data_IF_719253162154
#
_entry.id   IF_719253162154
#
_cell.length_a   1.000
_cell.length_b   1.000
_cell.length_c   1.000
_cell.angle_alpha   90.00
_cell.angle_beta   90.00
_cell.angle_gamma   90.00
#
_symmetry.space_group_name_H-M   'P 1'
#
loop_
_entity.id
_entity.type
_entity.pdbx_description
1 polymer ?
#
# COMPACT_ATOMS: atom_id res chain seq x y z
N UNK A 1 -7.74 20.10 -7.84
CA UNK A 1 -6.47 20.54 -6.93
C UNK A 1 -5.23 20.97 -7.42
N UNK A 2 -5.67 20.96 -9.01
CA UNK A 2 -4.56 22.19 -9.72
C UNK A 2 -4.85 23.54 -9.35
N UNK A 3 -6.83 23.87 -9.26
CA UNK A 3 -7.01 25.08 -9.38
C UNK A 3 -6.92 25.56 -7.86
N UNK A 4 -6.45 24.61 -6.49
CA UNK A 4 -6.29 25.06 -5.38
C UNK A 4 -4.86 25.41 -5.66
N UNK A 5 -4.02 24.87 -6.49
CA UNK A 5 -2.08 25.10 -6.12
C UNK A 5 -1.47 26.43 -6.42
N UNK A 6 -3.27 26.27 -8.29
CA UNK A 6 -2.74 27.66 -8.84
C UNK A 6 -3.04 29.12 -8.55
N UNK A 7 -3.39 29.18 -6.93
CA UNK A 7 -3.49 30.19 -6.43
C UNK A 7 -4.80 31.58 -6.87
N UNK A 8 -5.30 31.13 -7.94
CA UNK A 8 -5.95 32.56 -8.47
C UNK A 8 -7.11 32.57 -7.56
N UNK A 9 -7.60 31.67 -6.80
CA UNK A 9 -9.02 32.23 -5.94
C UNK A 9 -9.22 31.75 -4.86
N UNK A 10 -9.73 32.35 -3.82
CA UNK A 10 -9.52 32.08 -2.11
C UNK A 10 -10.49 30.43 -1.81
N UNK A 11 -10.23 29.64 -0.88
CA UNK A 11 -10.55 28.25 -1.22
C UNK A 11 -11.69 28.08 -0.73
N UNK A 12 -12.29 29.80 0.24
CA UNK A 12 -13.72 29.46 0.31
C UNK A 12 -14.84 29.68 -0.87
N UNK A 13 -14.04 30.84 -1.92
CA UNK A 13 -14.77 30.98 -3.21
C UNK A 13 -14.76 29.73 -3.76
N UNK A 14 -14.08 29.15 -4.08
CA UNK A 14 -13.36 27.82 -4.91
C UNK A 14 -14.65 26.56 -4.21
N UNK A 15 -14.69 26.78 -3.11
CA UNK A 15 -15.80 26.15 -2.64
C UNK A 15 -17.14 25.90 -2.60
N UNK A 16 -17.71 27.71 -2.79
CA UNK A 16 -18.63 27.95 -3.29
C UNK A 16 -19.16 27.14 -4.45
N UNK A 17 -18.34 27.56 -5.79
CA UNK A 17 -18.38 27.29 -6.84
C UNK A 17 -18.57 25.96 -7.40
N UNK A 18 -17.82 25.09 -6.60
CA UNK A 18 -17.73 23.63 -6.72
C UNK A 18 -19.05 23.11 -5.95
N UNK A 19 -19.75 23.70 -5.01
CA UNK A 19 -20.64 23.46 -4.12
C UNK A 19 -20.69 22.30 -3.12
N UNK A 20 -19.26 22.36 -2.71
CA UNK A 20 -18.69 21.56 -1.77
C UNK A 20 -17.97 22.25 -0.54
N UNK A 21 -18.22 21.61 0.99
CA UNK A 21 -17.99 23.08 1.68
C UNK A 21 -16.01 22.74 1.84
N UNK A 22 -15.96 23.92 2.21
CA UNK A 22 -14.04 24.67 2.38
C UNK A 22 -13.28 23.68 3.41
N UNK A 23 -13.94 22.86 4.03
CA UNK A 23 -13.53 21.80 5.30
C UNK A 23 -12.92 20.95 4.39
N UNK A 24 -14.01 20.00 3.33
CA UNK A 24 -13.48 19.45 2.68
C UNK A 24 -11.92 19.49 1.26
N UNK A 25 -12.05 20.71 1.09
CA UNK A 25 -11.37 21.57 -0.02
C UNK A 25 -9.61 21.35 0.98
N UNK A 26 -9.65 21.96 2.44
CA UNK A 26 -8.48 21.79 3.37
C UNK A 26 -8.28 20.17 3.54
N UNK A 27 -8.92 19.69 3.80
CA UNK A 27 -8.95 17.80 4.21
C UNK A 27 -7.93 17.19 2.95
N UNK A 28 -9.14 17.39 2.01
CA UNK A 28 -8.28 17.09 0.45
C UNK A 28 -6.71 17.44 -0.02
N UNK A 29 -6.73 18.52 0.20
CA UNK A 29 -5.38 19.23 0.05
C UNK A 29 -4.33 18.40 0.89
N UNK A 30 -4.72 18.34 2.12
CA UNK A 30 -3.80 17.95 2.85
C UNK A 30 -3.58 16.12 2.75
N UNK A 31 -4.81 15.54 2.18
CA UNK A 31 -5.18 14.27 2.30
C UNK A 31 -3.55 14.11 1.13
N UNK A 32 -3.51 14.59 -0.22
CA UNK A 32 -2.97 15.00 -1.46
C UNK A 32 -1.63 14.72 -0.76
N UNK A 33 -1.28 15.73 -0.15
CA UNK A 33 0.16 15.92 0.57
C UNK A 33 0.39 14.75 0.78
N UNK A 34 -0.49 14.15 1.83
CA UNK A 34 0.14 12.85 2.58
C UNK A 34 0.32 11.58 1.65
N UNK A 35 -0.12 11.26 1.08
CA UNK A 35 -0.65 10.18 -0.01
C UNK A 35 -0.41 10.38 -1.42
N UNK A 36 -0.13 11.39 -2.00
CA UNK A 36 0.03 11.95 -3.57
C UNK A 36 -0.86 10.96 -4.42
N UNK A 37 -0.80 10.18 -4.91
CA UNK A 37 -1.62 9.64 -5.98
C UNK A 37 -2.52 8.64 -5.02
N UNK A 38 -2.46 8.47 -4.52
CA UNK A 38 -3.15 7.35 -3.87
C UNK A 38 -3.83 8.02 -2.24
N UNK A 39 -3.74 9.47 -2.72
CA UNK A 39 -4.92 10.42 -2.06
C UNK A 39 -6.26 10.03 -1.78
N UNK A 40 -6.70 9.14 -2.85
CA UNK A 40 -7.68 9.61 -3.20
C UNK A 40 -8.41 7.82 -3.74
N UNK A 41 -8.03 7.02 -2.65
CA UNK A 41 -8.40 5.64 -3.32
C UNK A 41 -9.85 4.97 -3.79
N UNK A 42 -10.67 5.75 -3.37
CA UNK A 42 -11.96 5.46 -3.58
C UNK A 42 -13.05 4.74 -2.53
N UNK A 43 -14.25 4.87 -2.91
CA UNK A 43 -15.00 4.25 -1.61
C UNK A 43 -14.89 2.96 -1.74
N UNK A 44 -14.84 2.47 -0.40
CA UNK A 44 -14.99 1.07 0.19
C UNK A 44 -13.45 0.59 0.47
N UNK A 45 -12.60 0.90 -0.42
CA UNK A 45 -10.67 0.88 -0.65
C UNK A 45 -10.77 1.29 0.98
N UNK A 46 -10.38 0.42 1.91
CA UNK A 46 -9.73 0.69 2.92
C UNK A 46 -8.40 1.65 2.35
N UNK A 47 -7.89 2.49 2.98
CA UNK A 47 -6.40 2.98 2.43
C UNK A 47 -4.97 1.86 2.40
N UNK A 48 -5.08 1.03 1.49
CA UNK A 48 -4.24 -0.15 1.29
C UNK A 48 -2.81 1.06 0.96
N UNK A 49 -2.16 0.79 1.87
CA UNK A 49 -1.02 1.25 1.83
C UNK A 49 -0.42 0.36 0.30
N UNK A 50 -0.35 0.75 -0.54
CA UNK A 50 0.56 0.41 -1.80
C UNK A 50 0.22 -1.06 -1.84
N UNK A 51 -0.23 -1.42 -2.69
CA UNK A 51 -0.37 -2.90 -3.41
C UNK A 51 0.90 -3.71 -3.62
N UNK A 52 1.91 -3.21 -3.76
CA UNK A 52 2.84 -3.53 -4.33
C UNK A 52 3.96 -4.22 -3.02
N UNK A 53 3.66 -3.71 -1.84
CA UNK A 53 3.72 -4.37 -0.55
C UNK A 53 3.20 -5.69 0.20
N UNK A 54 2.03 -5.52 -0.08
CA UNK A 54 0.92 -6.93 0.19
C UNK A 54 1.21 -8.20 -0.56
N UNK A 55 1.96 -8.02 -1.64
CA UNK A 55 2.56 -9.15 -2.48
C UNK A 55 3.83 -9.67 -2.62
N UNK A 56 4.43 -8.58 -2.35
CA UNK A 56 5.92 -9.01 -1.59
C UNK A 56 6.13 -9.93 -0.30
N UNK A 57 4.99 -9.59 0.70
CA UNK A 57 4.77 -9.91 1.75
C UNK A 57 4.95 -11.37 1.80
N UNK A 58 3.36 -11.28 1.29
CA UNK A 58 2.97 -12.86 0.65
C UNK A 58 3.94 -14.13 0.08
N UNK A 59 4.51 -13.60 -1.11
CA UNK A 59 5.71 -14.06 -1.50
C UNK A 59 7.13 -14.22 -0.78
N UNK A 60 7.21 -13.39 0.28
CA UNK A 60 8.34 -13.39 1.49
C UNK A 60 8.26 -14.60 2.13
N UNK A 61 6.92 -14.68 2.81
CA UNK A 61 6.83 -16.01 3.23
C UNK A 61 6.60 -17.10 2.81
N UNK A 62 5.98 -17.26 1.74
CA UNK A 62 6.12 -18.61 0.48
C UNK A 62 7.85 -18.86 0.71
N UNK A 63 8.26 -18.23 -0.10
CA UNK A 63 9.86 -18.66 0.26
C UNK A 63 10.79 -18.69 1.41
N UNK A 64 10.20 -18.39 2.77
CA UNK A 64 10.47 -18.50 3.55
C UNK A 64 10.53 -20.02 3.90
N UNK A 65 9.37 -20.13 3.57
CA UNK A 65 8.58 -21.82 4.08
C UNK A 65 8.99 -22.86 3.05
N UNK A 66 9.13 -22.40 1.89
CA UNK A 66 9.98 -23.33 1.20
C UNK A 66 11.20 -23.62 1.25
N UNK A 67 12.41 -22.26 2.07
CA UNK A 67 13.64 -23.00 2.39
C UNK A 67 13.56 -23.71 3.23
N UNK A 68 12.86 -23.74 4.94
CA UNK A 68 12.75 -24.26 5.68
C UNK A 68 12.48 -25.52 5.35
N UNK A 69 11.46 -26.27 4.15
CA UNK A 69 11.23 -27.23 3.86
C UNK A 69 11.78 -28.03 3.33
N UNK A 70 12.78 -27.45 2.73
CA UNK A 70 14.04 -27.80 1.76
C UNK A 70 15.26 -28.32 2.34
N UNK A 71 15.53 -27.40 3.69
CA UNK A 71 16.27 -27.69 4.96
C UNK A 71 16.06 -29.34 5.67
N UNK A 72 14.90 -28.95 6.29
CA UNK A 72 14.21 -30.16 6.56
C UNK A 72 14.70 -31.50 5.69
N UNK A 73 14.30 -31.36 4.24
CA UNK A 73 14.15 -33.09 3.37
C UNK A 73 15.79 -32.95 3.52
N UNK A 74 16.68 -32.09 2.99
CA UNK A 74 18.15 -32.31 2.95
C UNK A 74 18.55 -32.69 4.26
N UNK A 75 18.07 -32.63 5.62
CA UNK A 75 18.93 -33.37 6.85
C UNK A 75 18.19 -34.56 7.41
N UNK A 76 17.50 -34.73 6.41
CA UNK A 76 16.36 -35.89 6.27
C UNK A 76 16.73 -36.77 5.24
N UNK A 77 17.38 -36.65 4.32
CA UNK A 77 17.80 -37.49 3.36
C UNK A 77 19.66 -37.44 3.54
N UNK A 78 19.97 -36.86 4.72
CA UNK A 78 21.81 -37.35 4.88
C UNK A 78 21.14 -38.53 6.53
N UNK A 79 20.45 -38.18 6.93
CA UNK A 79 19.78 -38.71 7.87
C UNK A 79 20.25 -40.53 7.38
N UNK A 80 18.92 -40.69 6.44
CA UNK A 80 18.61 -41.80 6.16
C UNK A 80 19.66 -42.38 5.08
N UNK A 81 20.50 -41.85 4.15
CA UNK A 81 21.29 -42.21 3.62
C UNK A 81 22.35 -42.80 4.51
N UNK A 82 23.12 -42.37 5.87
CA UNK A 82 23.76 -42.85 6.82
C UNK A 82 23.18 -44.39 7.22
N UNK A 83 21.66 -44.77 7.49
CA UNK A 83 21.27 -45.88 8.10
C UNK A 83 20.98 -46.90 6.69
N UNK A 84 21.28 -46.37 5.65
CA UNK A 84 21.41 -47.31 4.09
C UNK A 84 22.30 -47.92 3.71
N UNK A 85 23.76 -47.55 4.38
CA UNK A 85 25.09 -47.88 4.62
C UNK A 85 25.23 -49.12 5.66
#
# INVERSE_FOLDING_TARGET
>A
MRLLRQGNKEVSQLALELGVASNKLYRWKDEIGQHGDNAFPGPGVRKRTTSTKGATQGLEAKVKRLREDNEILKKAAIYFARELE
#
